data_IF_787121107778
#
_entry.id   IF_787121107778
#
_cell.length_a   1.000
_cell.length_b   1.000
_cell.length_c   1.000
_cell.angle_alpha   90.00
_cell.angle_beta   90.00
_cell.angle_gamma   90.00
#
_symmetry.space_group_name_H-M   'P 1'
#
loop_
_entity.id
_entity.type
_entity.pdbx_description
1 polymer ?
#
# COMPACT_ATOMS: atom_id res chain seq x y z
N UNK A 1 -1.69 14.84 -11.54
CA UNK A 1 -2.38 13.77 -10.71
C UNK A 1 -2.97 12.58 -11.47
N UNK A 2 -2.79 11.44 -10.76
CA UNK A 2 -3.12 10.15 -11.52
C UNK A 2 -4.30 10.14 -11.83
N UNK A 3 -4.93 9.46 -13.03
CA UNK A 3 -6.62 9.03 -13.33
C UNK A 3 -6.52 7.91 -13.69
N UNK A 4 -7.40 7.08 -13.17
CA UNK A 4 -7.78 5.59 -13.69
C UNK A 4 -9.29 5.12 -13.65
N UNK A 5 -9.89 4.87 -14.93
CA UNK A 5 -11.29 4.94 -15.52
C UNK A 5 -11.88 6.16 -15.14
N UNK A 6 -10.98 7.42 -15.66
CA UNK A 6 -11.65 8.77 -16.06
C UNK A 6 -11.32 9.43 -14.68
N UNK A 7 -11.39 9.19 -13.48
CA UNK A 7 -11.23 9.89 -11.65
C UNK A 7 -9.59 9.76 -11.71
N UNK A 8 -9.68 10.62 -10.61
CA UNK A 8 -8.23 10.82 -9.90
C UNK A 8 -8.32 9.83 -8.92
N UNK A 9 -7.52 9.30 -8.56
CA UNK A 9 -7.41 8.19 -7.97
C UNK A 9 -7.45 8.68 -6.49
N UNK A 10 -7.90 8.13 -5.61
CA UNK A 10 -7.00 8.63 -4.27
C UNK A 10 -6.93 7.33 -3.00
N UNK A 11 -6.31 6.91 -2.75
CA UNK A 11 -6.19 6.05 -1.70
C UNK A 11 -5.78 6.20 -0.17
N UNK A 12 -5.98 5.29 1.05
CA UNK A 12 -5.63 5.22 2.22
C UNK A 12 -4.29 4.55 2.80
N UNK A 13 -4.04 4.53 3.84
CA UNK A 13 -3.23 3.63 4.41
C UNK A 13 -4.41 3.71 5.86
N UNK A 14 -4.98 2.70 5.75
CA UNK A 14 -5.81 2.33 7.35
C UNK A 14 -7.17 3.45 7.45
N UNK A 15 -7.68 3.64 7.79
CA UNK A 15 -9.13 4.78 7.70
C UNK A 15 -10.27 4.17 8.09
N UNK A 16 -9.76 2.77 8.62
CA UNK A 16 -10.97 1.60 9.26
C UNK A 16 -11.93 2.13 10.38
N UNK A 17 -10.98 3.08 11.00
CA UNK A 17 -11.87 3.97 12.14
C UNK A 17 -12.25 5.52 12.17
N UNK A 18 -12.28 5.06 10.99
CA UNK A 18 -12.18 6.91 11.08
C UNK A 18 -14.07 7.40 10.67
N UNK A 19 -15.19 7.39 11.34
CA UNK A 19 -15.97 7.46 11.46
C UNK A 19 -16.95 9.05 10.63
N UNK A 20 -16.20 9.64 10.93
CA UNK A 20 -16.90 11.06 10.14
C UNK A 20 -17.52 11.80 10.66
N UNK A 21 -18.44 11.69 11.69
CA UNK A 21 -19.36 11.73 12.60
C UNK A 21 -21.05 10.89 11.70
N UNK A 22 -20.73 9.60 11.29
CA UNK A 22 -21.16 8.83 10.69
C UNK A 22 -21.47 7.64 11.66
N UNK A 23 -22.57 6.53 12.42
CA UNK A 23 -23.14 5.75 13.04
C UNK A 23 -21.60 4.51 12.57
N UNK A 24 -21.56 4.36 10.99
CA UNK A 24 -20.56 3.68 10.11
C UNK A 24 -19.42 4.36 9.41
N UNK A 25 -18.65 3.43 9.42
CA UNK A 25 -17.22 3.83 8.62
C UNK A 25 -17.46 3.83 7.23
N UNK A 26 -18.55 3.25 6.89
CA UNK A 26 -19.18 3.88 5.71
C UNK A 26 -19.60 4.66 4.88
N UNK A 27 -20.23 4.89 5.95
CA UNK A 27 -21.33 6.03 5.58
C UNK A 27 -20.49 7.35 5.89
N UNK A 28 -19.67 7.17 6.69
CA UNK A 28 -18.38 8.09 7.21
C UNK A 28 -17.91 8.37 5.45
N UNK A 29 -17.11 7.54 5.06
CA UNK A 29 -16.44 7.88 3.96
C UNK A 29 -17.42 7.88 2.60
N UNK A 30 -18.32 7.54 2.69
CA UNK A 30 -19.64 7.87 1.43
C UNK A 30 -19.37 9.44 1.74
N UNK A 31 -19.72 9.86 2.47
CA UNK A 31 -20.27 11.28 2.93
C UNK A 31 -18.81 12.28 3.09
N UNK A 32 -18.08 11.81 3.15
CA UNK A 32 -16.39 12.93 2.49
C UNK A 32 -16.41 12.71 1.46
N UNK A 33 -16.07 11.43 0.74
CA UNK A 33 -15.76 11.21 -0.47
C UNK A 33 -17.22 10.70 -1.22
N UNK A 34 -18.24 11.18 -1.64
CA UNK A 34 -19.26 10.56 -2.55
C UNK A 34 -20.18 11.53 -2.17
N UNK A 35 -20.37 12.47 -0.85
CA UNK A 35 -21.57 13.46 -1.06
C UNK A 35 -20.50 14.49 -0.75
N UNK A 36 -19.93 15.14 -0.02
CA UNK A 36 -19.24 16.06 0.53
C UNK A 36 -18.32 17.13 -0.98
N UNK A 37 -17.93 15.92 -2.01
CA UNK A 37 -16.74 16.50 -2.50
C UNK A 37 -17.61 16.84 -4.26
N UNK A 38 -17.29 17.53 -5.22
CA UNK A 38 -17.79 18.60 -5.86
C UNK A 38 -16.97 17.78 -7.42
N UNK A 39 -15.64 17.04 -7.18
CA UNK A 39 -15.14 15.98 -7.69
C UNK A 39 -15.40 14.74 -7.83
N UNK A 40 -15.93 13.57 -8.26
CA UNK A 40 -15.75 12.35 -7.92
C UNK A 40 -14.29 11.51 -8.42
N UNK A 41 -14.00 10.81 -7.45
CA UNK A 41 -12.74 10.40 -6.40
C UNK A 41 -12.59 8.92 -7.00
N UNK A 42 -11.92 7.80 -7.83
CA UNK A 42 -11.70 6.60 -7.85
C UNK A 42 -11.15 6.17 -6.30
N UNK A 43 -11.73 5.67 -5.42
CA UNK A 43 -11.63 5.48 -4.26
C UNK A 43 -11.19 4.01 -4.09
N UNK A 44 -9.69 3.72 -3.77
CA UNK A 44 -9.01 2.47 -3.04
C UNK A 44 -9.03 2.60 -1.53
N UNK A 45 -9.59 1.52 -1.20
CA UNK A 45 -9.48 1.71 0.84
C UNK A 45 -8.17 0.61 0.80
N UNK A 46 -7.23 0.97 1.95
CA UNK A 46 -6.32 0.28 2.36
C UNK A 46 -6.70 -0.23 4.11
N UNK A 47 -8.08 -0.45 4.05
CA UNK A 47 -8.66 -0.95 5.62
C UNK A 47 -7.42 -2.04 6.29
N UNK A 48 -6.95 -1.87 6.88
CA UNK A 48 -6.43 -3.09 7.81
C UNK A 48 -7.49 -4.09 8.92
N UNK A 49 -7.86 -4.60 8.09
CA UNK A 49 -9.06 -5.41 8.38
C UNK A 49 -9.09 -6.66 7.60
N UNK A 50 -10.02 -7.26 8.06
CA UNK A 50 -10.60 -8.74 7.28
C UNK A 50 -10.96 -8.70 5.72
N UNK A 51 -10.48 -9.14 4.64
CA UNK A 51 -10.87 -8.35 3.07
C UNK A 51 -12.68 -8.49 3.25
N UNK A 52 -13.30 -9.22 4.08
CA UNK A 52 -14.43 -9.80 4.08
C UNK A 52 -15.39 -8.16 4.45
N UNK A 53 -14.57 -7.53 4.89
CA UNK A 53 -15.07 -6.27 5.13
C UNK A 53 -15.88 -5.16 3.87
N UNK A 54 -14.64 -5.35 2.57
CA UNK A 54 -14.63 -4.42 1.62
C UNK A 54 -16.17 -4.99 0.19
N UNK A 55 -16.72 -5.74 0.74
CA UNK A 55 -17.69 -6.41 0.09
C UNK A 55 -19.00 -5.32 0.67
N UNK A 56 -18.90 -4.77 1.95
CA UNK A 56 -19.66 -4.03 2.38
C UNK A 56 -19.55 -2.33 2.55
N UNK A 57 -18.68 -2.00 2.19
CA UNK A 57 -17.95 -0.70 2.05
C UNK A 57 -18.36 -0.09 0.25
N UNK A 58 -19.43 -0.04 0.17
CA UNK A 58 -19.89 0.73 -0.93
C UNK A 58 -19.15 2.58 -0.84
N UNK A 59 -18.98 3.02 -0.03
CA UNK A 59 -17.51 4.15 -0.30
C UNK A 59 -16.65 4.44 -0.93
N UNK A 60 -15.70 2.64 -1.36
CA UNK A 60 -14.80 2.33 -2.08
C UNK A 60 -15.15 1.62 -3.34
N UNK A 61 -14.57 2.12 -4.12
CA UNK A 61 -14.62 1.55 -5.67
C UNK A 61 -13.44 0.50 -5.73
N UNK A 62 -12.63 0.56 -4.68
CA UNK A 62 -11.83 -0.66 -4.95
C UNK A 62 -10.98 -1.09 -3.00
N UNK A 63 -10.24 -2.39 -3.56
CA UNK A 63 -9.05 -2.18 -2.06
C UNK A 63 -8.01 -1.83 -2.75
N UNK A 64 -7.37 -1.93 -1.26
CA UNK A 64 -5.55 -1.81 -2.02
C UNK A 64 -5.14 -2.88 -0.16
N UNK A 65 -4.35 -3.75 -0.61
CA UNK A 65 -3.79 -4.75 -0.26
C UNK A 65 -2.34 -4.28 -0.03
N UNK A 66 -1.70 -3.55 1.08
CA UNK A 66 -0.78 -3.39 1.36
C UNK A 66 0.22 -3.58 1.74
N UNK A 67 -0.62 -4.89 2.42
CA UNK A 67 0.66 -6.00 2.96
C UNK A 67 0.87 -6.94 2.06
N UNK A 68 0.33 -7.02 1.31
CA UNK A 68 0.44 -8.23 0.18
C UNK A 68 1.63 -7.83 -0.59
N UNK A 69 2.68 -6.93 -0.32
CA UNK A 69 4.28 -6.56 -0.94
C UNK A 69 4.93 -7.26 0.13
N UNK A 70 4.43 -8.12 1.17
CA UNK A 70 5.97 -8.99 2.55
C UNK A 70 4.89 -10.26 2.52
N UNK A 71 5.93 -10.73 2.79
CA UNK A 71 5.44 -12.56 3.78
C UNK A 71 5.71 -11.67 5.35
N UNK A 72 4.53 -12.03 5.78
CA UNK A 72 4.64 -11.40 7.40
C UNK A 72 4.74 -12.34 8.24
N UNK A 73 5.92 -13.62 7.56
CA UNK A 73 6.15 -15.13 8.45
C UNK A 73 6.99 -15.60 7.78
N UNK A 74 7.29 -16.75 8.38
CA UNK A 74 8.80 -17.67 7.68
C UNK A 74 8.02 -18.36 6.93
N UNK A 75 7.91 -17.85 5.65
CA UNK A 75 7.56 -18.63 4.90
C UNK A 75 7.93 -17.24 3.42
N UNK A 76 7.72 -17.76 1.69
CA UNK A 76 8.25 -17.60 0.92
C UNK A 76 6.38 -16.69 0.43
N UNK A 77 7.26 -15.24 -0.30
CA UNK A 77 6.03 -14.62 -0.80
C UNK A 77 4.95 -15.39 -1.58
N UNK A 78 3.83 -15.23 -1.67
CA UNK A 78 2.74 -15.67 -2.28
C UNK A 78 1.55 -14.72 -2.50
N UNK A 79 0.50 -15.34 -3.40
CA UNK A 79 -0.41 -14.75 -3.90
C UNK A 79 -1.59 -15.50 -3.35
N UNK A 80 -1.42 -15.07 -1.88
CA UNK A 80 -2.70 -15.69 -1.20
C UNK A 80 -3.67 -14.23 -0.50
N UNK A 81 -3.12 -13.39 -0.19
CA UNK A 81 -3.59 -12.12 -0.06
C UNK A 81 -4.29 -11.73 -1.24
N UNK A 82 -3.59 -11.90 -2.33
CA UNK A 82 -4.46 -11.11 -3.69
C UNK A 82 -5.66 -12.12 -3.97
N UNK A 83 -5.56 -13.12 -3.71
CA UNK A 83 -6.40 -14.07 -4.33
C UNK A 83 -8.11 -13.57 -2.87
N UNK A 84 -7.31 -13.91 -2.06
CA UNK A 84 -8.68 -13.41 -0.71
C UNK A 84 -9.46 -12.11 -0.97
N UNK A 85 -8.24 -11.25 -1.41
CA UNK A 85 -8.90 -9.65 -1.55
C UNK A 85 -10.14 -9.86 -2.71
N UNK A 86 -9.94 -10.52 -3.60
CA UNK A 86 -10.29 -10.41 -4.78
C UNK A 86 -12.13 -10.83 -5.11
N UNK A 87 -11.97 -12.03 -4.02
CA UNK A 87 -13.41 -12.86 -3.35
C UNK A 87 -14.25 -11.57 -3.02
N UNK A 88 -13.46 -10.32 -2.63
CA UNK A 88 -15.14 -9.78 -2.13
C UNK A 88 -14.93 -8.39 -2.88
N UNK A 89 -13.95 -8.27 -3.92
CA UNK A 89 -13.71 -7.34 -5.24
C UNK A 89 -14.61 -7.77 -6.30
N UNK A 90 -16.06 -8.13 -6.39
CA UNK A 90 -16.49 -8.19 -7.47
C UNK A 90 -17.07 -7.39 -8.17
N UNK A 91 -16.62 -6.94 -9.97
CA UNK A 91 -16.29 -5.69 -10.37
C UNK A 91 -15.34 -4.47 -9.50
N UNK A 92 -15.16 -4.61 -8.49
CA UNK A 92 -14.25 -3.62 -8.12
C UNK A 92 -12.91 -3.44 -8.43
N UNK A 93 -12.24 -2.26 -8.29
CA UNK A 93 -10.69 -2.61 -8.48
C UNK A 93 -9.85 -3.18 -7.17
N UNK A 94 -9.10 -4.28 -7.98
CA UNK A 94 -8.49 -4.37 -6.91
C UNK A 94 -6.51 -3.74 -7.14
N UNK A 95 -5.76 -3.29 -6.31
CA UNK A 95 -4.54 -2.57 -6.35
C UNK A 95 -3.83 -3.88 -5.27
N UNK A 96 -2.70 -4.59 -5.63
CA UNK A 96 -1.66 -4.88 -5.19
C UNK A 96 -0.44 -4.49 -4.61
N UNK A 97 0.05 -5.10 -3.68
CA UNK A 97 1.63 -4.43 -3.20
C UNK A 97 2.74 -4.42 -3.63
N UNK A 98 4.10 -4.02 -4.23
CA UNK A 98 5.15 -4.67 -4.22
C UNK A 98 6.14 -4.00 -3.89
N UNK A 99 7.39 -4.46 -3.26
CA UNK A 99 7.97 -4.01 -2.46
C UNK A 99 9.46 -4.92 -1.80
N UNK A 100 10.84 -3.97 -1.66
CA UNK A 100 11.74 -4.61 -1.85
C UNK A 100 11.89 -5.60 0.01
N UNK A 101 11.77 -5.00 0.78
CA UNK A 101 12.10 -5.58 2.06
C UNK A 101 11.30 -4.76 3.11
N UNK A 102 10.99 -5.08 4.62
CA UNK A 102 10.27 -3.98 5.60
C UNK A 102 11.20 -4.32 6.69
N UNK A 103 11.76 -3.63 7.40
CA UNK A 103 12.86 -3.18 8.68
C UNK A 103 12.51 -2.15 9.25
N UNK A 104 11.98 -2.02 10.89
CA UNK A 104 11.56 -1.21 11.67
C UNK A 104 12.15 -1.30 12.89
N UNK A 105 12.98 -0.61 13.69
CA UNK A 105 13.64 -0.68 15.00
C UNK A 105 13.00 0.40 15.84
N UNK A 106 11.96 0.74 16.31
CA UNK A 106 11.60 1.56 17.30
C UNK A 106 11.25 0.80 18.76
N UNK A 107 12.13 1.77 19.69
CA UNK A 107 12.45 1.63 21.33
C UNK A 107 10.93 2.27 21.63
N UNK A 108 10.46 1.15 23.08
CA UNK A 108 9.18 1.50 23.98
C UNK A 108 9.14 3.12 24.00
N UNK A 109 10.36 4.14 23.97
CA UNK A 109 10.20 5.51 24.30
C UNK A 109 10.36 6.63 22.77
N UNK A 110 9.93 5.70 21.93
CA UNK A 110 9.26 5.88 20.26
C UNK A 110 8.21 5.49 20.02
N UNK A 111 8.35 5.15 18.73
CA UNK A 111 6.80 4.30 18.09
C UNK A 111 6.88 3.10 18.47
N UNK A 112 7.58 2.52 19.53
CA UNK A 112 7.20 1.06 20.11
C UNK A 112 7.33 -0.42 19.02
N UNK A 113 7.90 -0.12 17.70
CA UNK A 113 7.32 -0.73 16.49
C UNK A 113 8.62 -1.73 16.05
N UNK A 114 8.82 -2.76 16.20
CA UNK A 114 10.07 -3.64 15.95
C UNK A 114 9.30 -4.72 14.94
N UNK A 115 9.57 -4.71 13.62
CA UNK A 115 9.33 -5.68 12.92
C UNK A 115 10.77 -5.82 11.26
N UNK A 116 10.81 -7.86 11.32
CA UNK A 116 11.32 -7.65 10.21
C UNK A 116 10.34 -8.51 9.66
N UNK A 117 10.40 -8.09 7.82
CA UNK A 117 9.60 -8.97 7.48
C UNK A 117 10.58 -9.90 6.65
N UNK A 118 10.64 -11.15 5.72
CA UNK A 118 11.45 -12.02 5.52
C UNK A 118 11.53 -11.36 3.77
N UNK A 119 12.75 -11.10 3.49
CA UNK A 119 13.47 -10.95 2.23
C UNK A 119 13.96 -11.35 1.60
N UNK A 120 14.40 -13.16 1.75
CA UNK A 120 14.87 -13.90 0.94
C UNK A 120 13.93 -13.95 -0.37
N UNK A 121 15.31 -15.17 -1.03
CA UNK A 121 14.37 -15.73 -2.11
C UNK A 121 14.45 -14.57 -3.43
N UNK A 122 14.77 -13.74 -3.41
CA UNK A 122 14.77 -12.57 -4.14
C UNK A 122 13.24 -11.90 -4.37
N UNK A 123 12.67 -11.79 -3.09
CA UNK A 123 11.13 -10.67 -2.73
C UNK A 123 11.17 -10.21 -3.63
N UNK A 124 11.42 -8.97 -3.92
CA UNK A 124 11.15 -8.58 -5.11
C UNK A 124 10.91 -8.84 -6.64
N UNK A 125 11.45 -9.62 -6.81
CA UNK A 125 11.98 -10.46 -8.17
C UNK A 125 10.22 -11.01 -8.32
N UNK A 126 10.14 -12.35 -6.95
CA UNK A 126 9.63 -12.93 -6.73
C UNK A 126 8.05 -12.33 -6.77
N UNK A 127 7.88 -11.65 -6.39
CA UNK A 127 6.88 -10.36 -6.22
C UNK A 127 5.96 -9.93 -7.59
N UNK A 128 6.45 -9.43 -8.10
CA UNK A 128 6.77 -8.87 -9.94
C UNK A 128 6.15 -10.14 -10.80
N UNK A 129 7.11 -11.18 -10.39
CA UNK A 129 6.77 -12.45 -11.59
C UNK A 129 5.28 -13.00 -11.23
N UNK A 130 5.16 -13.04 -9.75
CA UNK A 130 3.92 -13.26 -9.74
C UNK A 130 2.53 -11.85 -10.04
N UNK A 131 2.84 -11.34 -9.81
CA UNK A 131 2.24 -9.84 -10.00
C UNK A 131 1.79 -10.06 -11.98
N UNK A 132 2.87 -10.27 -12.56
CA UNK A 132 2.77 -10.25 -13.88
C UNK A 132 1.91 -11.17 -14.29
N UNK A 133 2.00 -12.85 -14.07
CA UNK A 133 1.81 -14.09 -14.14
C UNK A 133 -0.08 -13.71 -14.20
N UNK A 134 -0.23 -13.25 -12.78
CA UNK A 134 -1.81 -12.81 -13.01
C UNK A 134 -2.44 -11.73 -13.04
N UNK A 135 -1.43 -11.00 -14.35
CA UNK A 135 -1.94 -9.70 -14.31
C UNK A 135 -3.61 -9.47 -15.11
N UNK A 136 -4.20 -10.11 -15.35
CA UNK A 136 -5.46 -10.62 -15.73
C UNK A 136 -6.58 -10.06 -14.26
N UNK A 137 -6.04 -10.53 -12.97
CA UNK A 137 -6.37 -9.83 -11.77
C UNK A 137 -6.66 -9.19 -11.39
N UNK A 138 -5.30 -8.23 -11.53
CA UNK A 138 -4.67 -7.16 -10.83
C UNK A 138 -5.08 -5.24 -11.91
N UNK A 139 -5.71 -5.17 -10.96
CA UNK A 139 -6.11 -3.18 -12.01
C UNK A 139 -4.94 -2.45 -12.12
N UNK A 140 -4.25 -2.49 -10.48
CA UNK A 140 -3.33 -1.58 -10.43
C UNK A 140 -2.16 -2.25 -9.54
N UNK A 141 -1.02 -1.72 -9.26
CA UNK A 141 0.34 -2.26 -8.60
C UNK A 141 0.71 -0.71 -7.76
N UNK A 142 0.67 -0.65 -6.33
CA UNK A 142 1.55 0.24 -5.50
C UNK A 142 2.92 -0.58 -5.33
N UNK A 143 3.72 0.74 -5.58
CA UNK A 143 5.37 0.02 -5.23
C UNK A 143 5.42 0.84 -3.65
N UNK A 144 5.86 0.73 -3.06
CA UNK A 144 6.07 0.39 -1.50
C UNK A 144 7.25 0.85 -1.19
N UNK A 145 8.25 2.04 -1.38
CA UNK A 145 7.87 3.11 -0.84
C UNK A 145 8.94 3.71 -1.98
N UNK A 146 8.42 5.09 -1.83
CA UNK A 146 9.89 6.05 -3.13
C UNK A 146 10.80 6.32 -1.53
N UNK A 147 10.00 6.94 0.06
CA UNK A 147 11.45 7.37 0.82
C UNK A 147 10.75 6.99 2.30
N UNK A 148 10.37 6.35 2.59
CA UNK A 148 9.83 5.65 3.95
C UNK A 148 10.98 4.76 4.70
N UNK A 149 12.07 6.12 4.95
CA UNK A 149 13.11 5.67 5.70
C UNK A 149 13.23 4.46 6.89
N UNK A 150 11.56 5.14 7.87
CA UNK A 150 11.32 4.43 9.11
C UNK A 150 11.21 2.78 8.86
N UNK A 151 11.18 2.39 7.85
CA UNK A 151 10.19 1.48 7.48
C UNK A 151 11.22 0.45 6.97
N UNK A 152 12.24 1.10 6.46
CA UNK A 152 13.48 0.53 5.31
C UNK A 152 13.06 0.62 4.09
N UNK A 153 11.96 0.68 3.20
CA UNK A 153 11.55 0.03 2.61
C UNK A 153 11.46 1.13 1.40
N UNK A 154 12.13 1.87 1.60
CA UNK A 154 12.36 3.33 0.62
C UNK A 154 13.11 2.43 -0.75
N UNK A 155 12.92 3.58 -2.02
CA UNK A 155 13.77 2.83 -3.48
C UNK A 155 14.26 4.16 -4.15
N UNK A 156 13.78 5.53 -3.69
CA UNK A 156 14.96 6.86 -3.54
C UNK A 156 15.72 6.94 -3.08
N UNK A 157 16.37 8.13 -3.27
CA UNK A 157 17.46 8.80 -2.55
C UNK A 157 17.17 9.13 -1.05
N UNK A 158 18.04 8.70 -0.28
CA UNK A 158 17.92 9.33 1.40
C UNK A 158 18.24 11.26 1.03
N UNK A 159 17.04 11.39 0.86
CA UNK A 159 16.82 12.70 1.42
C UNK A 159 15.57 13.20 2.40
N UNK A 160 16.08 14.17 3.06
CA UNK A 160 15.09 14.55 4.34
C UNK A 160 15.16 14.17 5.40
N UNK A 161 13.76 14.34 6.38
CA UNK A 161 13.75 13.73 7.28
C UNK A 161 13.89 12.07 7.95
N UNK A 162 14.06 12.17 9.10
CA UNK A 162 14.79 10.67 9.35
C UNK A 162 14.28 10.25 10.84
N UNK A 163 13.05 10.64 11.26
CA UNK A 163 12.78 10.72 12.69
C UNK A 163 12.97 9.62 13.52
N UNK A 164 14.25 9.75 14.31
CA UNK A 164 14.62 8.13 15.30
C UNK A 164 15.13 7.13 14.05
N UNK A 165 15.64 7.09 12.91
CA UNK A 165 15.30 5.72 12.14
C UNK A 165 17.12 5.95 11.63
N UNK A 166 17.92 6.83 12.16
CA UNK A 166 18.81 7.21 11.37
C UNK A 166 20.03 6.11 11.25
N UNK A 167 20.09 5.46 12.47
CA UNK A 167 20.99 4.37 12.90
C UNK A 167 20.63 3.01 12.32
N UNK A 168 19.66 2.91 11.31
CA UNK A 168 19.29 1.71 9.64
C UNK A 168 18.94 2.09 8.53
N UNK A 169 19.01 3.73 8.58
CA UNK A 169 18.83 4.29 7.25
C UNK A 169 20.53 5.03 6.72
N UNK A 170 20.93 5.59 7.96
CA UNK A 170 22.41 6.14 7.09
C UNK A 170 23.37 5.24 6.59
N UNK A 171 23.44 5.22 5.22
CA UNK A 171 24.96 4.67 5.36
C UNK A 171 24.40 3.28 4.20
N UNK A 172 22.54 3.17 3.97
CA UNK A 172 22.16 2.01 3.56
C UNK A 172 21.56 2.73 2.17
N UNK A 173 22.33 2.28 1.07
CA UNK A 173 21.98 3.00 -0.36
C UNK A 173 20.80 2.04 -0.46
N UNK A 174 19.25 2.04 -1.10
CA UNK A 174 18.85 1.12 -1.95
C UNK A 174 18.54 1.67 -3.20
N UNK A 175 19.05 2.44 -3.58
CA UNK A 175 18.78 3.15 -5.08
C UNK A 175 18.93 2.12 -6.02
N UNK A 176 19.56 0.76 -5.61
CA UNK A 176 19.93 -0.51 -6.12
C UNK A 176 18.34 -1.08 -6.59
N UNK A 177 17.16 -0.89 -5.92
CA UNK A 177 16.05 -1.55 -6.26
C UNK A 177 15.41 -0.68 -7.00
N UNK A 178 15.74 1.13 -7.67
CA UNK A 178 15.10 1.65 -8.73
C UNK A 178 15.58 0.97 -10.31
N UNK A 179 13.51 0.69 -10.47
CA UNK A 179 13.49 0.49 -12.03
C UNK A 179 13.07 1.61 -12.74
N UNK A 180 13.97 1.99 -14.17
CA UNK A 180 13.79 2.78 -15.18
C UNK A 180 12.63 1.77 -16.04
N UNK A 181 10.95 2.63 -16.24
CA UNK A 181 10.06 2.57 -16.94
C UNK A 181 10.00 2.80 -17.97
N UNK A 182 10.73 2.47 -18.56
CA UNK A 182 9.92 2.85 -20.26
C UNK A 182 9.40 2.43 -21.24
N UNK A 183 8.01 2.52 -21.50
CA UNK A 183 7.49 4.07 -21.13
C UNK A 183 7.16 4.09 -19.54
N UNK A 184 6.95 5.68 -19.45
CA UNK A 184 6.68 5.81 -17.76
C UNK A 184 4.96 5.79 -17.38
N UNK A 185 4.57 4.45 -18.02
CA UNK A 185 3.26 4.54 -17.52
C UNK A 185 2.67 4.06 -16.06
N UNK A 186 3.94 3.55 -15.13
CA UNK A 186 3.69 3.40 -13.32
C UNK A 186 3.82 5.03 -12.90
N UNK A 187 2.75 5.42 -12.90
CA UNK A 187 2.89 6.54 -11.59
C UNK A 187 3.05 5.41 -10.20
N UNK A 188 4.05 6.09 -10.27
CA UNK A 188 4.67 6.06 -8.38
C UNK A 188 3.82 6.79 -7.64
N UNK A 189 2.83 6.96 -7.07
CA UNK A 189 2.58 8.25 -6.33
C UNK A 189 2.98 7.02 -5.00
N UNK A 190 3.53 7.13 -4.56
CA UNK A 190 4.50 7.51 -2.59
C UNK A 190 3.08 7.84 -2.19
N UNK A 191 1.85 7.66 -1.97
CA UNK A 191 0.88 8.17 -1.06
C UNK A 191 1.75 8.12 0.38
N UNK A 192 2.55 9.16 0.99
CA UNK A 192 3.51 9.59 2.34
C UNK A 192 1.82 9.18 2.91
N UNK A 193 1.34 7.89 3.67
CA UNK A 193 0.53 8.55 4.87
C UNK A 193 1.91 8.14 5.63
N UNK A 194 2.13 9.20 6.38
CA UNK A 194 2.61 9.53 7.36
C UNK A 194 1.41 8.84 8.69
N UNK A 195 2.29 7.32 8.95
CA UNK A 195 1.49 6.91 10.05
C UNK A 195 1.93 7.71 11.51
N UNK A 196 0.92 8.48 12.45
CA UNK A 196 1.17 8.68 13.61
C UNK A 196 2.19 7.78 14.25
#
# INVERSE_FOLDING_TARGET
>A
MFRFRGRPVVSTFGGQRCHFGSPTVNGGWRRVLKTNMTTEVHFIASFFMDPAIYGSIDAADGAFSWDSAWPMGNYDISDEYDVEFRKYLPGRTYMAGVSPWFFTHYGPESFNKNFIFRADNWLLASRWEILVRNREHIDLVQVISWNDYGESHYMGPIAGAQPNSTSWTTGFDHQGYQFSTTPPMYNFNAFVAASP
#
